data_IF_924988682726
#
_entry.id   IF_924988682726
#
_cell.length_a   1.000
_cell.length_b   1.000
_cell.length_c   1.000
_cell.angle_alpha   90.00
_cell.angle_beta   90.00
_cell.angle_gamma   90.00
#
_symmetry.space_group_name_H-M   'P 1'
#
loop_
_entity.id
_entity.type
_entity.pdbx_description
1 polymer ?
#
# COMPACT_ATOMS: atom_id res chain seq x y z
N UNK A 1 -11.98 -0.25 4.52
CA UNK A 1 -10.95 0.63 4.98
C UNK A 1 -9.58 1.14 4.26
N UNK A 2 -9.76 2.61 3.46
CA UNK A 2 -8.68 3.14 2.30
C UNK A 2 -7.71 3.17 3.70
N UNK A 3 -6.60 2.55 3.06
CA UNK A 3 -4.92 2.43 3.09
C UNK A 3 -4.18 3.47 2.85
N UNK A 4 -5.05 4.53 1.52
CA UNK A 4 -4.59 5.42 1.26
C UNK A 4 -5.49 6.52 0.62
N UNK A 5 -4.24 7.61 1.04
CA UNK A 5 -4.81 9.15 1.17
C UNK A 5 -4.97 9.89 -0.17
N UNK A 6 -6.53 9.76 -0.77
CA UNK A 6 -6.13 10.49 -2.42
C UNK A 6 -5.66 11.43 -2.25
N UNK A 7 -5.96 12.40 -1.49
CA UNK A 7 -5.09 13.65 -1.59
C UNK A 7 -3.73 13.69 -1.81
N UNK A 8 -2.69 12.85 -0.96
CA UNK A 8 -1.53 12.98 -1.23
C UNK A 8 -1.26 12.15 -2.41
N UNK A 9 -2.06 11.34 -2.80
CA UNK A 9 -2.00 10.97 -3.81
C UNK A 9 -1.97 11.57 -5.06
N UNK A 10 -2.52 12.55 -5.19
CA UNK A 10 -3.06 13.57 -6.20
C UNK A 10 -1.71 14.98 -5.77
N UNK A 11 -1.24 14.78 -5.01
CA UNK A 11 -0.21 15.62 -4.96
C UNK A 11 1.03 15.10 -5.48
N UNK A 12 0.88 13.94 -5.55
CA UNK A 12 1.97 13.00 -5.62
C UNK A 12 2.52 12.80 -7.40
N UNK A 13 1.08 12.77 -7.77
CA UNK A 13 0.63 12.88 -9.04
C UNK A 13 0.50 13.94 -9.69
N UNK A 14 1.03 14.81 -9.28
CA UNK A 14 1.45 16.25 -10.45
C UNK A 14 1.84 15.98 -11.48
N UNK A 15 1.10 16.75 -12.36
CA UNK A 15 1.34 16.40 -13.95
C UNK A 15 0.85 15.04 -14.63
N UNK A 16 -0.14 14.28 -13.94
CA UNK A 16 -0.82 13.52 -14.60
C UNK A 16 -2.43 13.37 -13.74
N UNK A 17 -3.53 13.29 -15.22
CA UNK A 17 -4.68 13.08 -14.11
C UNK A 17 -4.85 12.08 -13.55
N UNK A 18 -5.72 11.70 -12.29
CA UNK A 18 -5.51 10.49 -11.63
C UNK A 18 -7.18 9.96 -11.59
N UNK A 19 -7.60 8.96 -12.44
CA UNK A 19 -8.95 8.31 -12.56
C UNK A 19 -9.39 8.08 -11.06
N UNK A 20 -10.97 8.02 -11.01
CA UNK A 20 -11.51 7.88 -9.36
C UNK A 20 -11.06 5.79 -9.09
N UNK A 21 -10.72 4.98 -10.17
CA UNK A 21 -10.66 3.86 -10.18
C UNK A 21 -9.10 3.34 -10.03
N UNK A 22 -8.42 4.36 -10.00
CA UNK A 22 -7.55 4.54 -9.65
C UNK A 22 -7.12 4.25 -8.22
N UNK A 23 -7.69 5.20 -7.53
CA UNK A 23 -7.51 5.15 -5.91
C UNK A 23 -7.88 3.04 -5.07
N UNK A 24 -8.91 3.03 -5.93
CA UNK A 24 -9.79 1.57 -5.65
C UNK A 24 -8.27 0.89 -5.63
N UNK A 25 -7.97 0.73 -7.09
CA UNK A 25 -7.18 0.39 -7.52
C UNK A 25 -5.27 0.12 -6.76
N UNK A 26 -4.94 1.04 -6.49
CA UNK A 26 -4.29 1.85 -5.29
C UNK A 26 -4.36 0.84 -4.58
N UNK A 27 -5.38 1.08 -3.72
CA UNK A 27 -5.48 0.58 -1.80
C UNK A 27 -5.73 -0.38 -2.24
N UNK A 28 -6.13 -2.05 -2.86
CA UNK A 28 -6.15 -3.27 -3.17
C UNK A 28 -4.39 -3.37 -3.33
N UNK A 29 -3.60 -2.48 -4.15
CA UNK A 29 -2.18 -3.10 -4.39
C UNK A 29 -1.24 -3.00 -2.92
N UNK A 30 -1.54 -1.74 -2.04
CA UNK A 30 -0.69 -1.86 -1.20
C UNK A 30 -2.03 -2.87 0.08
N UNK A 31 -2.94 -3.30 0.22
CA UNK A 31 -3.31 -4.10 1.19
C UNK A 31 -2.70 -5.39 0.59
N UNK A 32 -2.68 -5.66 -0.18
CA UNK A 32 -1.74 -7.22 -1.11
C UNK A 32 -0.78 -6.91 -0.55
N UNK A 33 0.22 -6.21 -0.52
CA UNK A 33 1.98 -5.48 -0.22
C UNK A 33 1.81 -5.87 1.28
N UNK A 34 0.84 -5.08 2.20
CA UNK A 34 1.04 -5.30 3.58
C UNK A 34 0.61 -6.61 3.85
N UNK A 35 -0.09 -7.56 3.06
CA UNK A 35 -0.45 -8.60 3.93
C UNK A 35 0.79 -9.76 3.20
N UNK A 36 1.24 -9.65 2.54
CA UNK A 36 2.51 -10.19 2.13
C UNK A 36 3.80 -10.17 3.11
N UNK A 37 3.94 -8.65 3.52
CA UNK A 37 4.83 -8.48 4.41
C UNK A 37 4.43 -8.80 5.40
N UNK A 38 3.63 -9.21 6.12
CA UNK A 38 2.75 -9.59 7.09
C UNK A 38 2.88 -11.04 7.56
N UNK A 39 2.82 -11.99 6.27
CA UNK A 39 3.22 -13.07 5.75
C UNK A 39 4.49 -13.53 6.42
N UNK A 40 5.54 -12.59 5.22
CA UNK A 40 7.16 -12.94 5.84
C UNK A 40 7.60 -12.46 7.19
N UNK A 41 6.85 -11.62 7.77
CA UNK A 41 7.07 -11.46 8.93
C UNK A 41 6.89 -12.41 9.96
N UNK A 42 5.89 -13.20 10.07
CA UNK A 42 5.53 -14.36 10.54
C UNK A 42 6.21 -15.48 10.32
N UNK A 43 6.39 -15.56 9.21
CA UNK A 43 7.31 -16.56 8.65
C UNK A 43 8.25 -16.36 9.00
N UNK A 44 8.60 -15.71 9.37
CA UNK A 44 10.54 -15.59 10.08
C UNK A 44 10.41 -15.34 11.61
N UNK A 45 9.00 -15.80 12.06
CA UNK A 45 9.13 -15.78 13.80
C UNK A 45 8.87 -13.96 13.87
N UNK A 46 8.91 -13.20 13.22
CA UNK A 46 9.13 -11.76 13.94
C UNK A 46 7.76 -11.01 14.11
N UNK A 47 7.65 -10.52 15.21
CA UNK A 47 6.46 -9.50 15.25
C UNK A 47 5.99 -8.00 14.47
N UNK A 48 7.69 -7.93 14.67
CA UNK A 48 7.87 -5.83 13.45
C UNK A 48 8.17 -6.41 11.98
N UNK A 49 7.10 -5.76 11.24
CA UNK A 49 7.39 -5.31 10.03
C UNK A 49 8.89 -4.98 10.20
N UNK A 50 9.64 -4.84 8.94
CA UNK A 50 11.06 -4.61 8.47
C UNK A 50 10.65 -3.80 6.92
N UNK A 51 11.78 -3.27 6.59
CA UNK A 51 11.66 -2.43 5.42
C UNK A 51 12.29 -3.63 4.23
N UNK A 52 12.87 -4.76 4.45
CA UNK A 52 12.71 -6.03 4.29
C UNK A 52 11.58 -7.08 3.69
N UNK A 53 10.48 -6.73 4.52
CA UNK A 53 9.37 -7.18 4.54
C UNK A 53 8.24 -7.14 3.37
N UNK A 54 8.87 -5.71 3.22
CA UNK A 54 7.34 -5.21 1.67
C UNK A 54 7.78 -5.96 0.26
#
# INVERSE_FOLDING_TARGET
MALVIRSKVREAAKGSRVSGDFFDALDKRVAVMLKDAQARCKANGRATLRPEDI
#
